data_IF_909192122463
#
_entry.id   IF_909192122463
#
_cell.length_a   1.000
_cell.length_b   1.000
_cell.length_c   1.000
_cell.angle_alpha   90.00
_cell.angle_beta   90.00
_cell.angle_gamma   90.00
#
_symmetry.space_group_name_H-M   'P 1'
#
loop_
_entity.id
_entity.type
_entity.pdbx_description
1 polymer ?
#
# COMPACT_ATOMS: atom_id res chain seq x y z
N UNK A 1 -9.25 -1.23 -2.72
CA UNK A 1 -8.39 -0.63 -3.32
C UNK A 1 -6.48 -1.39 -3.54
N UNK A 2 -6.30 -1.48 -4.31
CA UNK A 2 -4.42 -2.33 -4.15
C UNK A 2 -4.58 -3.12 -5.41
N UNK A 3 -5.60 -3.17 -6.60
CA UNK A 3 -5.24 -4.53 -7.45
C UNK A 3 -5.85 -3.44 -9.05
N UNK A 4 -5.76 -2.01 -8.74
CA UNK A 4 -6.48 -1.51 -9.66
C UNK A 4 -7.84 -1.43 -9.82
N UNK A 5 -8.30 -1.75 -9.19
CA UNK A 5 -10.10 -1.87 -9.08
C UNK A 5 -10.40 -1.13 -8.00
N UNK A 6 -11.20 0.18 -8.65
CA UNK A 6 -12.01 1.31 -7.64
C UNK A 6 -12.86 0.34 -6.98
N UNK A 7 -13.57 -0.56 -7.10
CA UNK A 7 -14.83 -1.63 -5.57
C UNK A 7 -13.72 -2.23 -4.80
N UNK A 8 -15.03 -2.20 -4.26
CA UNK A 8 -14.78 -3.37 -2.66
C UNK A 8 -14.49 -4.87 -2.99
N UNK A 9 -13.65 -5.64 -2.78
CA UNK A 9 -13.33 -6.91 -2.87
C UNK A 9 -13.36 -7.32 -1.66
N UNK A 10 -14.63 -8.36 -1.99
CA UNK A 10 -14.91 -9.51 -0.86
C UNK A 10 -14.70 -10.60 -1.03
N UNK A 11 -13.35 -10.46 -1.91
CA UNK A 11 -12.25 -11.63 -1.92
C UNK A 11 -10.89 -11.41 -1.61
N UNK A 12 -9.85 -12.14 -1.02
CA UNK A 12 -8.81 -12.06 -0.62
C UNK A 12 -8.18 -11.86 -2.29
N UNK A 13 -7.38 -10.95 -3.08
CA UNK A 13 -6.71 -10.15 -4.03
C UNK A 13 -5.58 -10.06 -3.94
N UNK A 14 -4.99 -11.52 -4.80
CA UNK A 14 -3.28 -11.58 -5.13
C UNK A 14 -2.85 -9.89 -5.49
N UNK A 15 -2.48 -9.39 -4.52
CA UNK A 15 -1.30 -8.01 -4.99
C UNK A 15 -0.46 -8.08 -5.88
N UNK A 16 -0.69 -8.16 -7.01
CA UNK A 16 0.81 -8.27 -7.70
C UNK A 16 1.65 -7.38 -7.18
N UNK A 17 3.02 -7.95 -7.29
CA UNK A 17 3.92 -7.09 -6.58
C UNK A 17 3.85 -7.36 -4.87
N UNK A 18 3.22 -7.67 -3.81
CA UNK A 18 3.01 -8.06 -2.65
C UNK A 18 3.47 -9.55 -2.88
N UNK A 19 4.83 -10.07 -2.74
CA UNK A 19 5.13 -11.59 -2.31
C UNK A 19 5.66 -11.63 -0.68
N UNK A 20 5.32 -12.71 0.30
CA UNK A 20 5.52 -12.57 1.63
C UNK A 20 5.09 -11.13 2.08
N UNK A 21 4.02 -10.64 2.10
CA UNK A 21 3.48 -10.07 3.76
C UNK A 21 3.43 -10.69 4.74
N UNK A 22 3.91 -10.11 5.77
CA UNK A 22 3.90 -10.43 7.07
C UNK A 22 3.09 -9.82 7.88
N UNK A 23 2.66 -8.79 7.65
CA UNK A 23 1.60 -8.30 7.79
C UNK A 23 0.97 -7.14 7.27
N UNK A 24 -0.62 -6.43 7.30
CA UNK A 24 -1.47 -5.79 6.82
C UNK A 24 -2.11 -4.63 7.87
N UNK A 25 -2.05 -3.68 7.19
CA UNK A 25 -3.18 -2.73 8.16
C UNK A 25 -3.61 -2.13 6.42
N UNK A 26 -4.85 -1.83 6.93
CA UNK A 26 -5.87 -1.39 5.84
C UNK A 26 -6.84 -0.13 6.70
N UNK A 27 -6.46 0.88 6.54
CA UNK A 27 -7.28 2.41 7.09
C UNK A 27 -8.21 2.75 5.85
N UNK A 28 -9.50 3.59 5.93
CA UNK A 28 -10.70 3.84 5.19
C UNK A 28 -10.74 4.24 3.74
N UNK A 29 -8.70 4.71 3.48
CA UNK A 29 -9.02 4.93 2.17
C UNK A 29 -7.68 4.56 1.57
N UNK A 30 -6.64 3.57 2.67
CA UNK A 30 -5.46 3.47 2.59
C UNK A 30 -4.94 2.05 2.73
N UNK A 31 -4.14 0.72 2.26
CA UNK A 31 -3.60 -0.05 3.31
C UNK A 31 -1.80 -0.23 2.42
N UNK A 32 -1.37 -0.82 4.07
CA UNK A 32 -0.57 -0.61 3.73
C UNK A 32 0.04 -2.17 4.07
N UNK A 33 1.30 -2.73 3.58
CA UNK A 33 1.35 -3.96 4.18
C UNK A 33 3.30 -4.30 4.56
N UNK A 34 3.67 -5.21 5.23
CA UNK A 34 4.64 -5.18 5.64
C UNK A 34 5.23 -6.46 4.75
N UNK A 35 6.12 -6.32 4.51
CA UNK A 35 6.69 -7.48 3.93
C UNK A 35 7.83 -8.26 4.42
N UNK A 36 8.15 -9.73 4.11
CA UNK A 36 9.18 -10.30 5.02
C UNK A 36 10.40 -10.06 4.68
N UNK A 37 10.47 -9.09 3.76
CA UNK A 37 11.76 -8.44 3.25
C UNK A 37 12.58 -7.17 4.09
N UNK A 38 11.86 -6.72 5.00
CA UNK A 38 11.63 -5.42 6.26
C UNK A 38 11.19 -4.36 5.20
N UNK A 39 10.40 -4.56 3.84
CA UNK A 39 9.92 -3.83 3.33
C UNK A 39 8.59 -3.41 3.55
N UNK A 40 8.21 -1.80 3.79
CA UNK A 40 6.54 -1.72 3.61
C UNK A 40 6.46 -0.89 1.92
N UNK A 41 5.25 -1.61 1.68
CA UNK A 41 4.53 -0.74 0.73
C UNK A 41 3.06 -0.09 0.76
N UNK A 42 2.77 1.00 0.74
CA UNK A 42 1.73 1.16 0.89
C UNK A 42 1.05 1.72 -0.61
N UNK A 43 -0.59 2.25 -0.68
CA UNK A 43 -1.47 2.18 -1.99
C UNK A 43 -2.62 2.58 -1.20
N UNK A 44 -3.44 2.90 -2.31
CA UNK A 44 -4.61 3.57 -1.96
C UNK A 44 -4.83 5.43 -2.28
N UNK A 45 -5.39 6.17 -1.13
CA UNK A 45 -5.16 7.23 -1.04
C UNK A 45 -3.60 7.82 -0.87
N UNK A 46 -3.31 8.89 -1.24
CA UNK A 46 -1.93 9.70 -0.89
C UNK A 46 -2.37 10.78 -0.34
N UNK A 47 -3.10 11.21 -0.43
CA UNK A 47 -3.51 12.40 0.38
C UNK A 47 -2.84 12.86 2.14
N UNK A 48 -2.37 13.94 2.12
CA UNK A 48 -1.67 14.02 2.59
C UNK A 48 -0.61 13.16 3.23
N UNK A 49 0.43 12.82 2.54
CA UNK A 49 1.36 11.94 2.63
C UNK A 49 1.39 10.69 2.98
N UNK A 50 0.51 10.17 3.26
CA UNK A 50 0.18 9.00 3.79
C UNK A 50 0.40 7.67 3.77
N UNK A 51 1.27 7.58 2.33
CA UNK A 51 1.68 6.60 1.56
C UNK A 51 3.30 6.16 1.99
N UNK A 52 3.90 7.70 2.41
CA UNK A 52 4.94 7.90 2.78
C UNK A 52 6.09 7.72 1.71
N UNK A 53 5.47 7.34 0.20
CA UNK A 53 6.40 7.30 -1.01
C UNK A 53 7.21 8.86 -1.56
N UNK A 54 6.86 9.57 -0.38
CA UNK A 54 7.40 11.13 -1.05
C UNK A 54 6.43 12.09 -2.33
N UNK A 55 5.20 11.12 -2.12
CA UNK A 55 4.47 11.97 -3.08
C UNK A 55 2.69 12.21 -2.16
N UNK A 56 1.96 12.95 -2.65
CA UNK A 56 0.71 13.42 -2.25
C UNK A 56 -0.51 12.43 -3.03
N UNK A 57 0.19 12.08 -3.80
CA UNK A 57 -1.00 11.57 -5.46
C UNK A 57 -1.34 10.32 -4.49
N UNK A 58 -2.78 9.77 -4.93
CA UNK A 58 -3.68 8.62 -4.54
C UNK A 58 -2.77 7.62 -6.01
N UNK A 59 -2.43 6.38 -4.99
CA UNK A 59 -1.97 5.37 -5.61
C UNK A 59 -2.47 4.16 -5.65
N UNK A 60 -3.53 3.63 -6.72
CA UNK A 60 -4.24 2.26 -6.70
C UNK A 60 -3.44 1.13 -6.63
N UNK A 61 -1.95 1.05 -6.74
CA UNK A 61 -0.53 0.11 -6.68
C UNK A 61 0.15 0.70 -5.61
N UNK A 62 0.86 -0.07 -5.20
CA UNK A 62 1.62 -0.88 -3.96
C UNK A 62 2.75 0.23 -4.42
N UNK A 63 3.25 0.75 -3.60
CA UNK A 63 4.28 1.93 -3.62
C UNK A 63 4.85 1.80 -2.34
N UNK A 64 6.51 1.56 -2.41
CA UNK A 64 7.19 1.71 -1.41
C UNK A 64 7.03 3.06 -0.69
N UNK A 65 7.37 2.78 0.52
CA UNK A 65 7.29 4.04 1.81
C UNK A 65 8.89 4.58 1.53
N UNK A 66 9.22 5.29 0.95
CA UNK A 66 10.41 6.28 1.20
C UNK A 66 10.37 7.44 2.03
N UNK A 67 10.94 6.61 3.58
CA UNK A 67 10.58 7.54 4.69
C UNK A 67 11.77 6.71 5.68
N UNK A 68 12.40 5.99 6.06
CA UNK A 68 13.51 5.55 7.07
C UNK A 68 15.07 5.77 6.78
N UNK A 69 15.48 7.36 5.54
CA UNK A 69 16.30 8.06 5.65
C UNK A 69 16.56 9.05 6.37
N UNK A 70 16.70 8.87 7.44
CA UNK A 70 17.22 9.75 8.18
C UNK A 70 18.91 10.17 7.99
#
# INVERSE_FOLDING_TARGET
>A
MGNGFTTDQSTPVSVSNITNATAVSAGLYHTCALLSDSTIKCWGSGRNGILGNGSTDDKSTPVYVTGFGG
#
